data_IF_960574959999
#
_entry.id   IF_960574959999
#
_cell.length_a   1.000
_cell.length_b   1.000
_cell.length_c   1.000
_cell.angle_alpha   90.00
_cell.angle_beta   90.00
_cell.angle_gamma   90.00
#
_symmetry.space_group_name_H-M   'P 1'
#
loop_
_entity.id
_entity.type
_entity.pdbx_description
1 polymer ?
#
# COMPACT_ATOMS: atom_id res chain seq x y z
N UNK A 1 -50.38 5.95 -56.48
CA UNK A 1 -51.23 6.91 -56.33
C UNK A 1 -51.48 6.84 -54.89
N UNK A 2 -51.58 8.43 -54.12
CA UNK A 2 -51.52 8.86 -52.77
C UNK A 2 -50.35 9.07 -52.09
N UNK A 3 -49.87 10.22 -51.57
CA UNK A 3 -48.75 10.64 -50.75
C UNK A 3 -49.49 11.53 -49.13
N UNK A 4 -48.81 11.04 -48.56
CA UNK A 4 -48.42 12.56 -46.99
C UNK A 4 -49.44 12.00 -46.05
N UNK A 5 -49.33 11.84 -44.84
CA UNK A 5 -49.41 13.45 -43.90
C UNK A 5 -48.41 12.75 -42.79
N UNK A 6 -46.84 13.75 -42.97
CA UNK A 6 -46.00 14.40 -41.75
C UNK A 6 -46.67 14.53 -40.07
N UNK A 7 -46.10 13.99 -38.91
CA UNK A 7 -46.10 14.45 -37.82
C UNK A 7 -44.68 14.31 -37.23
N UNK A 8 -43.92 15.74 -37.21
CA UNK A 8 -42.81 15.84 -36.14
C UNK A 8 -43.41 15.91 -34.71
N UNK A 9 -42.21 15.39 -33.91
CA UNK A 9 -41.91 16.13 -32.91
C UNK A 9 -40.58 15.03 -32.11
N UNK A 10 -40.08 15.80 -31.87
CA UNK A 10 -39.02 14.99 -30.08
C UNK A 10 -38.26 13.88 -30.39
N UNK A 11 -36.95 14.80 -30.90
CA UNK A 11 -35.83 14.49 -31.14
C UNK A 11 -35.23 14.67 -29.65
N UNK A 12 -35.71 13.69 -29.04
CA UNK A 12 -34.56 13.33 -27.43
C UNK A 12 -33.33 13.02 -27.97
N UNK A 13 -32.40 14.22 -28.04
CA UNK A 13 -31.27 14.07 -27.60
C UNK A 13 -31.12 13.54 -26.07
N UNK A 14 -31.29 12.04 -26.21
CA UNK A 14 -30.40 11.23 -25.11
C UNK A 14 -29.20 11.54 -25.11
N UNK A 15 -28.24 12.70 -24.99
CA UNK A 15 -27.12 12.93 -24.38
C UNK A 15 -26.66 11.93 -23.30
N UNK A 16 -26.34 10.73 -23.80
CA UNK A 16 -25.54 9.61 -23.29
C UNK A 16 -24.20 10.30 -22.49
N UNK A 17 -24.54 11.30 -21.59
CA UNK A 17 -23.20 11.11 -20.75
C UNK A 17 -22.70 9.55 -20.51
N UNK A 18 -21.67 9.73 -21.30
CA UNK A 18 -20.76 8.66 -21.24
C UNK A 18 -19.77 9.23 -20.33
N UNK A 19 -20.62 8.87 -19.18
CA UNK A 19 -19.25 8.86 -18.05
C UNK A 19 -18.23 7.79 -18.68
N UNK A 20 -16.78 7.97 -18.56
CA UNK A 20 -15.89 7.33 -19.02
C UNK A 20 -15.80 6.18 -17.72
N UNK A 21 -16.15 5.28 -18.11
CA UNK A 21 -16.17 3.77 -17.79
C UNK A 21 -14.50 3.51 -17.48
N UNK A 22 -13.92 4.04 -16.35
CA UNK A 22 -12.67 4.46 -15.97
C UNK A 22 -12.09 3.00 -15.73
N UNK A 23 -11.77 2.50 -16.98
CA UNK A 23 -11.22 0.94 -16.79
C UNK A 23 -9.59 1.91 -16.56
N UNK A 24 -8.96 1.33 -15.28
CA UNK A 24 -8.24 1.84 -14.70
C UNK A 24 -6.94 1.40 -15.55
N UNK A 25 -6.05 2.89 -16.10
CA UNK A 25 -5.15 2.60 -17.19
C UNK A 25 -4.45 3.43 -17.26
N UNK A 26 -4.82 4.63 -16.64
CA UNK A 26 -3.66 5.90 -17.06
C UNK A 26 -4.18 6.46 -15.11
N UNK A 27 -3.34 6.70 -14.09
CA UNK A 27 -3.51 7.16 -13.04
C UNK A 27 -3.26 8.97 -13.83
N UNK A 28 -3.95 9.80 -13.50
CA UNK A 28 -3.80 10.94 -13.67
C UNK A 28 -3.99 12.03 -12.85
N UNK A 29 -3.03 12.73 -12.14
CA UNK A 29 -3.81 13.87 -11.15
C UNK A 29 -3.36 15.02 -12.39
N UNK A 30 -4.89 15.73 -11.86
CA UNK A 30 -5.41 16.48 -13.41
C UNK A 30 -4.34 17.95 -12.90
N UNK A 31 -4.07 17.83 -11.56
CA UNK A 31 -3.61 19.40 -11.21
C UNK A 31 -2.55 19.11 -11.44
N UNK A 32 -1.16 17.95 -11.36
CA UNK A 32 0.38 18.10 -11.67
C UNK A 32 1.14 19.23 -12.64
N UNK A 33 1.40 20.33 -12.54
CA UNK A 33 2.23 20.93 -12.90
C UNK A 33 2.91 20.13 -14.20
N UNK A 34 2.76 20.78 -15.19
CA UNK A 34 3.68 20.44 -17.28
C UNK A 34 4.33 20.31 -16.76
N UNK A 35 5.38 21.46 -16.22
CA UNK A 35 7.18 21.29 -16.08
C UNK A 35 7.99 20.22 -15.30
N UNK A 36 6.86 19.93 -14.33
CA UNK A 36 7.57 18.51 -13.47
C UNK A 36 7.07 17.42 -13.92
N UNK A 37 5.88 17.04 -14.81
CA UNK A 37 5.74 16.03 -15.81
C UNK A 37 6.59 16.12 -16.96
N UNK A 38 7.01 17.20 -17.17
CA UNK A 38 7.87 17.15 -18.49
C UNK A 38 9.44 16.58 -17.88
N UNK A 39 9.96 17.47 -17.03
CA UNK A 39 10.98 17.15 -16.28
C UNK A 39 11.11 15.98 -15.82
N UNK A 40 10.01 15.06 -15.09
CA UNK A 40 10.17 13.28 -14.74
C UNK A 40 10.17 12.56 -16.18
N UNK A 41 9.29 12.60 -17.36
CA UNK A 41 9.87 12.48 -18.26
C UNK A 41 11.21 12.31 -19.31
N UNK A 42 11.60 13.15 -19.17
CA UNK A 42 13.21 13.66 -19.15
C UNK A 42 14.04 12.65 -18.37
N UNK A 43 13.82 12.73 -17.24
CA UNK A 43 14.79 11.91 -16.06
C UNK A 43 14.34 10.68 -17.07
N UNK A 44 13.34 10.24 -16.95
CA UNK A 44 12.98 8.94 -17.25
C UNK A 44 13.71 8.49 -18.89
N UNK A 45 13.24 9.55 -20.00
CA UNK A 45 14.32 8.85 -20.91
C UNK A 45 15.90 9.11 -20.67
N UNK A 46 16.02 9.91 -20.10
CA UNK A 46 17.74 9.73 -19.71
C UNK A 46 18.07 8.91 -19.14
N UNK A 47 17.13 8.30 -18.10
CA UNK A 47 17.72 7.07 -17.49
C UNK A 47 17.78 5.98 -18.29
N UNK A 48 16.72 5.62 -19.47
CA UNK A 48 17.17 4.96 -20.14
C UNK A 48 17.91 4.45 -21.25
N UNK A 49 19.00 5.78 -21.77
CA UNK A 49 19.72 6.08 -22.53
C UNK A 49 20.64 5.26 -21.82
N UNK A 50 20.91 5.68 -20.47
CA UNK A 50 21.64 5.50 -19.79
C UNK A 50 22.09 4.18 -19.59
N UNK A 51 20.74 3.64 -19.49
CA UNK A 51 20.92 1.82 -19.21
C UNK A 51 21.42 1.51 -20.59
N UNK A 52 20.85 1.02 -21.58
CA UNK A 52 21.32 1.27 -22.45
C UNK A 52 22.45 1.00 -23.05
N UNK A 53 23.28 2.28 -22.39
CA UNK A 53 24.96 2.87 -22.65
C UNK A 53 25.65 1.63 -21.90
N UNK A 54 24.95 1.48 -20.45
CA UNK A 54 25.58 0.56 -19.93
C UNK A 54 25.78 -0.87 -19.84
N UNK A 55 24.44 -1.61 -20.39
CA UNK A 55 24.43 -2.77 -20.48
C UNK A 55 25.22 -3.05 -21.98
N UNK A 56 25.27 -2.49 -23.17
CA UNK A 56 25.97 -2.65 -24.34
C UNK A 56 27.61 -2.36 -23.75
N UNK A 57 27.79 -1.39 -22.73
CA UNK A 57 29.59 -1.48 -22.52
C UNK A 57 29.51 -2.70 -21.66
N UNK A 58 28.54 -3.23 -20.87
CA UNK A 58 29.28 -4.22 -20.02
C UNK A 58 29.07 -5.71 -20.52
N UNK A 59 28.38 -5.99 -22.28
CA UNK A 59 28.09 -6.86 -21.94
C UNK A 59 27.03 -7.76 -21.15
N UNK A 60 26.21 -7.09 -20.39
CA UNK A 60 25.04 -7.72 -19.55
C UNK A 60 24.00 -8.38 -20.20
N UNK A 61 23.85 -9.73 -20.03
CA UNK A 61 23.24 -10.61 -20.55
C UNK A 61 21.51 -10.15 -20.18
N UNK A 62 20.72 -9.52 -21.16
CA UNK A 62 19.50 -9.69 -20.77
C UNK A 62 18.97 -10.42 -20.00
N UNK A 63 17.94 -10.12 -19.02
CA UNK A 63 17.28 -10.88 -17.77
C UNK A 63 18.24 -11.46 -16.92
N UNK A 64 19.39 -10.67 -16.83
CA UNK A 64 20.14 -11.11 -15.81
C UNK A 64 19.75 -10.43 -14.18
N UNK A 65 20.14 -11.04 -13.16
CA UNK A 65 20.17 -10.36 -12.10
C UNK A 65 21.04 -8.82 -11.93
N UNK A 66 22.01 -8.87 -12.94
CA UNK A 66 22.68 -7.66 -13.00
C UNK A 66 22.18 -6.60 -13.55
N UNK A 67 21.29 -7.29 -14.65
CA UNK A 67 19.90 -5.63 -15.11
C UNK A 67 19.14 -6.05 -14.28
N UNK A 68 18.38 -6.69 -13.34
CA UNK A 68 17.68 -6.39 -12.63
C UNK A 68 17.73 -5.00 -11.46
N UNK A 69 19.12 -5.17 -10.79
CA UNK A 69 19.63 -4.32 -9.77
C UNK A 69 20.47 -3.48 -10.38
N UNK A 70 20.08 -2.56 -11.46
CA UNK A 70 20.66 -1.83 -12.26
C UNK A 70 19.37 -0.68 -12.45
N UNK A 71 18.13 -1.74 -13.00
CA UNK A 71 17.07 -1.14 -13.17
C UNK A 71 16.54 -0.54 -11.64
N UNK A 72 17.07 -1.12 -10.68
CA UNK A 72 16.25 -1.20 -9.32
C UNK A 72 16.69 0.41 -9.14
N UNK A 73 18.30 0.45 -9.20
CA UNK A 73 19.07 1.56 -8.72
C UNK A 73 18.22 2.89 -10.03
N UNK A 74 18.19 2.84 -11.46
CA UNK A 74 17.52 3.82 -11.75
C UNK A 74 16.11 3.79 -11.48
N UNK A 75 15.15 3.23 -11.21
CA UNK A 75 14.00 3.36 -10.18
C UNK A 75 14.23 4.42 -9.05
N UNK A 76 14.88 3.92 -8.26
CA UNK A 76 15.50 4.85 -7.24
C UNK A 76 15.86 6.57 -7.42
N UNK A 77 16.37 6.48 -8.52
CA UNK A 77 16.52 8.07 -8.93
C UNK A 77 15.22 8.89 -9.26
N UNK A 78 14.25 7.83 -9.75
CA UNK A 78 13.14 8.58 -10.66
C UNK A 78 11.98 8.76 -9.04
N UNK A 79 12.23 7.81 -7.95
CA UNK A 79 11.07 8.14 -6.81
C UNK A 79 12.68 9.13 -5.83
N UNK A 80 13.51 9.30 -6.21
CA UNK A 80 14.30 10.08 -5.37
C UNK A 80 13.95 11.71 -5.80
N UNK A 81 13.75 11.76 -6.84
CA UNK A 81 13.16 12.94 -7.81
C UNK A 81 12.30 13.45 -7.34
N UNK A 82 11.06 12.44 -7.46
CA UNK A 82 9.90 12.32 -7.01
C UNK A 82 9.41 13.28 -5.48
N UNK A 83 9.90 12.54 -4.45
CA UNK A 83 10.39 12.65 -2.77
C UNK A 83 10.29 13.60 -2.54
N UNK A 84 11.29 14.95 -3.46
CA UNK A 84 11.52 16.16 -3.22
C UNK A 84 10.40 17.03 -3.61
N UNK A 85 9.52 16.73 -4.45
CA UNK A 85 8.35 17.62 -4.40
C UNK A 85 7.26 18.27 -3.39
N UNK A 86 6.95 19.24 -3.59
CA UNK A 86 6.05 19.11 -2.50
C UNK A 86 6.48 19.85 -1.17
N UNK A 87 7.70 19.50 -0.33
CA UNK A 87 8.62 19.15 0.23
C UNK A 87 9.22 20.61 0.54
N UNK A 88 8.69 22.15 0.31
CA UNK A 88 8.84 23.42 0.77
C UNK A 88 8.48 23.71 2.06
N UNK A 89 9.01 24.76 2.03
CA UNK A 89 9.57 25.88 3.76
C UNK A 89 8.26 25.22 4.15
N UNK A 90 7.15 25.84 3.80
CA UNK A 90 5.61 25.67 3.94
C UNK A 90 4.99 24.27 5.01
N UNK A 91 5.45 23.38 3.96
CA UNK A 91 4.95 22.04 4.01
C UNK A 91 5.43 21.18 5.55
N UNK A 92 7.17 21.97 5.61
CA UNK A 92 7.74 21.33 6.89
C UNK A 92 7.45 22.24 7.83
N UNK A 93 7.17 23.89 7.90
CA UNK A 93 6.59 24.26 8.73
C UNK A 93 4.86 23.45 9.14
N UNK A 94 4.27 23.18 8.39
CA UNK A 94 2.96 22.70 8.90
C UNK A 94 3.33 20.89 9.09
N UNK A 95 4.03 20.59 9.11
CA UNK A 95 4.41 19.05 9.31
C UNK A 95 5.36 19.39 11.03
N UNK A 96 6.07 20.33 11.27
CA UNK A 96 6.39 20.14 12.33
C UNK A 96 4.92 21.24 13.38
N UNK A 97 4.27 22.03 12.65
CA UNK A 97 2.87 22.12 13.71
C UNK A 97 1.55 21.24 13.68
N UNK A 98 1.81 20.21 13.02
CA UNK A 98 1.56 18.95 13.53
C UNK A 98 2.11 18.05 14.93
N UNK A 99 3.18 17.80 14.39
CA UNK A 99 4.02 17.13 15.18
C UNK A 99 4.18 17.86 16.66
N UNK A 100 4.16 19.08 16.56
CA UNK A 100 3.98 19.63 18.00
C UNK A 100 2.89 19.52 19.30
N UNK A 101 1.84 19.50 18.17
CA UNK A 101 0.11 19.45 18.90
C UNK A 101 -0.48 17.85 19.15
N UNK A 102 0.99 16.83 18.62
CA UNK A 102 1.29 15.82 19.58
C UNK A 102 1.62 15.44 20.70
N UNK A 103 2.85 16.25 21.03
CA UNK A 103 3.48 16.06 22.25
C UNK A 103 2.71 16.74 23.48
N UNK A 104 1.47 17.62 23.31
CA UNK A 104 1.50 17.97 24.22
C UNK A 104 1.19 17.29 25.81
N UNK A 105 2.01 17.81 26.67
CA UNK A 105 2.21 17.19 28.29
C UNK A 105 0.77 16.96 28.90
N UNK A 106 0.28 17.40 28.52
CA UNK A 106 -1.72 17.72 28.99
C UNK A 106 -2.93 17.20 28.24
N UNK A 107 -2.47 16.03 28.01
CA UNK A 107 -3.33 15.18 27.19
C UNK A 107 -4.49 15.60 27.49
N UNK A 108 -5.92 16.24 26.32
CA UNK A 108 -7.01 16.76 26.43
C UNK A 108 -7.50 15.30 26.24
N UNK A 109 -9.26 15.10 26.76
CA UNK A 109 -10.06 13.88 26.43
C UNK A 109 -9.93 13.76 24.83
N UNK A 110 -9.59 15.27 23.82
CA UNK A 110 -9.79 15.21 22.77
C UNK A 110 -8.40 14.88 21.99
N UNK A 111 -6.95 14.91 22.86
CA UNK A 111 -6.12 14.99 22.07
C UNK A 111 -5.96 14.19 20.85
N UNK A 112 -4.88 14.24 19.66
CA UNK A 112 -5.32 13.70 19.17
C UNK A 112 -3.95 12.11 18.80
N UNK A 113 -2.82 12.48 19.87
CA UNK A 113 -2.35 11.26 20.83
C UNK A 113 -3.35 9.64 21.22
N UNK A 114 -4.78 10.16 21.84
CA UNK A 114 -5.32 9.25 22.20
C UNK A 114 -5.79 8.45 20.83
N UNK A 115 -6.49 9.42 19.99
CA UNK A 115 -7.49 8.72 18.66
C UNK A 115 -5.92 8.11 18.07
N UNK A 116 -5.01 8.53 17.86
CA UNK A 116 -3.50 7.49 17.36
C UNK A 116 -3.46 6.02 17.61
N UNK A 117 -3.34 5.95 19.37
CA UNK A 117 -3.63 4.57 19.83
C UNK A 117 -4.96 4.17 19.56
N UNK A 118 -5.75 4.10 19.51
CA UNK A 118 -6.94 3.79 19.22
C UNK A 118 -7.26 3.21 17.68
N UNK A 119 -6.65 3.85 16.96
CA UNK A 119 -6.52 3.57 15.52
C UNK A 119 -5.54 2.31 15.26
N UNK A 120 -4.12 2.25 15.87
CA UNK A 120 -3.30 1.70 15.80
C UNK A 120 -4.14 -0.18 16.30
N UNK A 121 -4.66 -0.06 17.60
CA UNK A 121 -5.75 -0.77 18.27
C UNK A 121 -6.39 -2.17 16.79
N UNK A 122 -6.71 -0.96 15.85
CA UNK A 122 -7.64 -1.21 14.56
C UNK A 122 -6.87 -1.69 13.77
N UNK A 123 -5.76 -1.95 14.13
CA UNK A 123 -4.39 -2.39 12.79
C UNK A 123 -4.40 -1.25 11.22
N UNK A 124 -4.59 -0.04 11.93
CA UNK A 124 -4.12 0.13 10.53
C UNK A 124 -2.62 1.49 10.87
N UNK A 125 -1.76 1.19 9.58
CA UNK A 125 -0.49 1.50 9.34
C UNK A 125 -0.68 3.14 10.31
N UNK A 126 0.87 3.32 10.54
CA UNK A 126 1.50 4.90 11.24
C UNK A 126 1.12 5.43 10.27
N UNK A 127 0.98 5.82 8.83
CA UNK A 127 1.02 6.62 7.92
C UNK A 127 -0.63 7.12 7.27
N UNK A 128 -1.32 6.21 7.78
CA UNK A 128 -2.79 6.33 7.35
C UNK A 128 -3.43 6.79 9.23
N UNK A 129 -2.87 6.11 10.16
CA UNK A 129 -3.25 6.78 11.37
C UNK A 129 -3.15 8.30 11.51
N UNK A 130 -1.74 8.82 10.88
CA UNK A 130 -1.45 10.14 11.12
C UNK A 130 -2.03 10.88 10.35
N UNK A 131 -2.92 10.35 9.00
CA UNK A 131 -3.26 10.96 8.26
C UNK A 131 -4.93 11.51 9.25
N UNK A 132 -5.19 10.53 9.13
CA UNK A 132 -6.57 10.36 9.74
C UNK A 132 -6.57 11.46 10.99
N UNK A 133 -5.65 11.48 12.02
CA UNK A 133 -5.08 12.28 12.99
C UNK A 133 -5.25 13.77 12.71
N UNK A 134 -4.78 13.75 11.13
CA UNK A 134 -4.57 15.30 10.69
C UNK A 134 -6.07 16.64 10.23
N UNK A 135 -5.62 17.60 10.87
CA UNK A 135 -6.87 18.38 10.72
C UNK A 135 -7.05 18.26 9.16
N UNK A 136 -8.42 18.77 8.83
CA UNK A 136 -8.61 18.69 7.17
C UNK A 136 -8.09 19.64 5.95
N UNK A 137 -7.53 20.81 6.66
CA UNK A 137 -6.07 21.66 5.97
C UNK A 137 -4.97 21.22 5.49
N UNK A 138 -4.53 20.38 6.90
CA UNK A 138 -3.48 19.60 6.39
C UNK A 138 -3.94 18.05 5.98
N UNK A 139 -4.51 17.56 5.84
CA UNK A 139 -5.04 16.19 4.84
C UNK A 139 -5.10 16.43 3.72
N UNK A 140 -5.47 17.78 3.70
CA UNK A 140 -5.36 17.89 2.04
C UNK A 140 -4.26 18.29 1.46
N UNK A 141 -2.99 19.14 2.38
CA UNK A 141 -2.21 19.19 1.74
C UNK A 141 -1.14 18.16 1.80
N UNK A 142 -1.70 17.11 2.44
CA UNK A 142 -0.24 15.83 2.61
C UNK A 142 -1.23 14.63 1.40
N UNK A 143 -2.73 15.14 1.28
CA UNK A 143 -2.78 14.32 -0.20
C UNK A 143 -2.58 14.85 -1.69
N UNK A 144 -2.45 16.13 -1.47
CA UNK A 144 -1.52 17.00 -2.64
C UNK A 144 -0.77 16.69 -3.10
N UNK A 145 0.19 16.76 -2.07
CA UNK A 145 1.47 16.33 -1.64
C UNK A 145 1.91 14.93 -2.80
N UNK A 146 1.11 14.05 -2.21
CA UNK A 146 0.98 12.30 -2.48
C UNK A 146 0.79 11.99 -3.74
N UNK A 147 0.07 12.60 -4.37
CA UNK A 147 -0.76 12.77 -5.59
C UNK A 147 0.16 12.91 -6.43
N UNK A 148 0.83 14.44 -6.32
CA UNK A 148 1.68 14.56 -6.91
C UNK A 148 2.95 14.05 -7.33
N UNK A 149 3.27 13.14 -6.24
CA UNK A 149 4.25 12.21 -5.72
C UNK A 149 4.40 10.96 -6.88
N UNK A 150 3.12 10.91 -6.49
CA UNK A 150 2.75 9.53 -7.67
C UNK A 150 2.64 9.72 -8.61
N UNK A 151 2.37 10.79 -9.75
CA UNK A 151 1.83 11.64 -10.50
C UNK A 151 3.44 11.06 -11.57
N UNK A 152 4.40 12.21 -10.56
CA UNK A 152 6.03 12.80 -11.24
C UNK A 152 6.57 11.09 -11.23
N UNK A 153 6.26 10.41 -10.31
CA UNK A 153 6.70 8.90 -10.36
C UNK A 153 6.62 8.08 -11.38
N UNK A 154 5.40 7.89 -11.66
CA UNK A 154 4.86 7.22 -13.06
C UNK A 154 5.20 7.63 -14.21
N UNK A 155 5.34 9.08 -14.38
CA UNK A 155 5.53 9.79 -15.74
C UNK A 155 7.21 9.36 -15.68
N UNK A 156 7.66 9.29 -14.87
CA UNK A 156 8.93 8.68 -14.74
C UNK A 156 9.36 7.63 -15.73
N UNK A 157 8.46 6.71 -14.58
CA UNK A 157 8.59 5.03 -14.78
C UNK A 157 8.28 4.91 -16.22
N UNK A 158 6.73 5.33 -16.42
CA UNK A 158 6.35 5.37 -17.94
C UNK A 158 7.37 5.61 -18.89
N UNK A 159 7.92 6.96 -18.95
CA UNK A 159 9.18 7.19 -19.78
C UNK A 159 10.33 6.27 -20.04
N UNK A 160 10.73 6.15 -18.68
CA UNK A 160 11.93 5.22 -18.84
C UNK A 160 11.44 3.76 -20.00
N UNK A 161 10.80 3.12 -19.89
CA UNK A 161 9.94 2.06 -20.62
C UNK A 161 9.40 2.65 -22.18
N UNK A 162 9.25 3.74 -22.22
CA UNK A 162 9.00 3.88 -23.72
C UNK A 162 7.40 4.18 -23.34
N UNK A 163 6.45 4.27 -22.94
CA UNK A 163 5.49 4.48 -22.37
C UNK A 163 4.86 3.21 -22.84
N UNK A 164 5.29 2.16 -21.94
CA UNK A 164 4.84 0.81 -21.89
C UNK A 164 3.65 0.93 -21.11
N UNK A 165 2.58 0.80 -21.02
CA UNK A 165 1.25 0.86 -20.28
C UNK A 165 1.41 0.28 -19.26
N UNK A 166 1.76 -1.36 -19.96
CA UNK A 166 1.78 -2.35 -19.00
C UNK A 166 1.90 -2.71 -18.07
N UNK A 167 3.37 -2.15 -17.89
CA UNK A 167 4.48 -1.90 -16.71
C UNK A 167 4.21 -0.82 -15.68
N UNK A 168 3.28 0.57 -16.34
CA UNK A 168 3.20 1.50 -15.77
C UNK A 168 1.89 1.16 -15.19
N UNK A 169 0.62 0.15 -15.55
CA UNK A 169 -0.47 -0.09 -15.13
C UNK A 169 0.15 -0.98 -13.84
N UNK A 170 1.40 -1.98 -14.10
CA UNK A 170 1.73 -3.05 -12.90
C UNK A 170 1.99 -1.97 -11.76
N UNK A 171 2.54 -1.27 -11.51
CA UNK A 171 3.37 -0.15 -10.90
C UNK A 171 2.36 0.26 -10.24
N UNK A 172 1.37 1.16 -11.10
CA UNK A 172 0.23 1.35 -10.12
C UNK A 172 -0.66 0.16 -8.95
N UNK A 173 -1.00 -1.06 -9.52
CA UNK A 173 -1.00 -1.54 -8.99
C UNK A 173 -0.83 -2.29 -7.60
N UNK A 174 0.82 -2.23 -8.01
CA UNK A 174 1.54 -2.71 -6.49
C UNK A 174 1.61 -1.51 -5.36
N UNK A 175 1.06 -0.04 -5.79
CA UNK A 175 0.91 0.75 -4.60
C UNK A 175 -0.42 1.23 -4.22
N UNK A 176 -2.00 0.21 -5.21
CA UNK A 176 -3.16 0.30 -4.79
C UNK A 176 -3.40 -0.85 -3.63
N UNK A 177 -2.62 -1.62 -4.43
CA UNK A 177 -2.40 -3.04 -3.47
C UNK A 177 -1.40 -2.76 -2.28
N UNK A 178 -0.33 -2.27 -2.18
CA UNK A 178 0.36 -2.01 -1.24
C UNK A 178 -0.37 -1.08 0.40
N UNK A 179 -1.71 -0.87 0.13
CA UNK A 179 -2.52 -0.43 1.61
C UNK A 179 -3.64 0.04 0.97
N UNK A 180 -5.12 -0.12 1.90
CA UNK A 180 -6.31 0.37 1.49
C UNK A 180 -6.32 2.17 1.44
N UNK A 181 -5.22 2.91 2.39
CA UNK A 181 -5.56 4.21 2.00
C UNK A 181 -5.09 4.82 0.73
N UNK A 182 -3.74 3.96 0.38
CA UNK A 182 -3.06 4.06 -1.05
C UNK A 182 -4.18 3.91 -2.30
N UNK A 183 -5.05 2.92 -2.19
CA UNK A 183 -6.00 2.97 -2.52
C UNK A 183 -6.88 3.67 -3.63
N UNK A 184 -7.59 4.28 -1.85
CA UNK A 184 -8.33 5.33 -2.11
C UNK A 184 -8.11 6.13 -3.07
N UNK A 185 -6.77 6.82 -1.98
CA UNK A 185 -6.02 7.97 -2.31
C UNK A 185 -5.85 7.92 -4.08
N UNK A 186 -5.58 6.43 -4.97
CA UNK A 186 -5.39 6.55 -6.02
C UNK A 186 -6.54 6.52 -7.24
N UNK A 187 -7.63 5.62 -6.36
CA UNK A 187 -8.83 5.52 -7.10
C UNK A 187 -10.06 6.24 -7.06
N UNK A 188 -9.85 7.71 -5.41
CA UNK A 188 -11.04 8.42 -5.40
C UNK A 188 -10.39 9.84 -4.84
N UNK A 189 -9.44 9.91 -4.12
CA UNK A 189 -8.99 10.95 -3.79
C UNK A 189 -8.34 12.25 -5.08
N UNK A 190 -7.31 12.01 -5.41
CA UNK A 190 -6.19 12.15 -6.68
C UNK A 190 -6.86 12.54 -7.50
N UNK A 191 -7.94 12.12 -8.40
CA UNK A 191 -8.89 12.22 -9.20
C UNK A 191 -9.78 13.64 -8.98
N UNK A 192 -10.23 13.49 -7.31
CA UNK A 192 -11.53 14.68 -7.24
C UNK A 192 -10.31 15.60 -6.50
N UNK A 193 -9.03 15.67 -6.13
CA UNK A 193 -8.58 16.45 -5.72
C UNK A 193 -8.23 16.76 -4.20
N UNK A 194 -8.90 15.79 -3.77
CA UNK A 194 -8.90 15.95 -2.18
C UNK A 194 -9.97 16.79 -1.87
N UNK A 195 -11.41 17.29 -2.90
CA UNK A 195 -12.11 18.47 -2.09
C UNK A 195 -13.14 18.02 -1.39
N UNK A 196 -13.09 16.41 -0.69
CA UNK A 196 -13.99 16.18 0.26
C UNK A 196 -13.39 15.43 0.80
N UNK A 197 -12.87 15.73 2.50
CA UNK A 197 -11.74 14.76 3.43
C UNK A 197 -12.56 14.64 4.30
N UNK A 198 -14.16 15.04 4.64
CA UNK A 198 -14.96 15.06 5.99
C UNK A 198 -15.30 13.66 6.48
N UNK A 199 -15.27 12.55 5.68
CA UNK A 199 -15.09 11.12 5.98
C UNK A 199 -14.04 10.99 6.65
N UNK A 200 -13.43 11.01 6.34
CA UNK A 200 -11.24 10.97 6.98
C UNK A 200 -11.61 11.39 7.98
N UNK A 201 -12.18 12.69 7.83
CA UNK A 201 -11.53 13.52 9.43
C UNK A 201 -13.02 13.21 10.20
N UNK A 202 -13.90 12.48 9.89
CA UNK A 202 -14.93 12.25 10.83
C UNK A 202 -14.33 10.89 11.77
N UNK A 203 -13.96 9.75 10.69
CA UNK A 203 -13.49 8.71 11.38
C UNK A 203 -12.49 9.11 11.82
N UNK A 204 -11.39 9.80 11.94
CA UNK A 204 -9.88 10.49 12.76
C UNK A 204 -10.47 11.04 13.97
N UNK A 205 -11.56 11.56 14.31
CA UNK A 205 -11.49 12.34 15.39
C UNK A 205 -12.78 11.20 16.56
N UNK A 206 -13.12 10.58 15.41
CA UNK A 206 -14.52 9.71 16.50
C UNK A 206 -13.87 8.33 16.73
N UNK A 207 -12.85 7.68 16.78
CA UNK A 207 -12.00 6.85 16.68
C UNK A 207 -12.58 6.20 17.82
N UNK A 208 -12.61 6.64 18.90
CA UNK A 208 -12.42 6.57 20.41
C UNK A 208 -13.79 5.99 20.47
N UNK A 209 -15.14 6.95 20.09
CA UNK A 209 -16.55 6.66 20.02
C UNK A 209 -16.82 5.11 19.35
N UNK A 210 -16.32 5.07 18.50
CA UNK A 210 -16.74 3.74 17.19
C UNK A 210 -15.98 2.61 17.84
N UNK A 211 -14.72 2.85 18.83
CA UNK A 211 -14.09 1.71 18.93
C UNK A 211 -14.38 1.30 20.43
N UNK A 212 -15.26 1.89 20.86
CA UNK A 212 -15.78 1.42 22.04
C UNK A 212 -16.74 0.50 22.06
N UNK A 213 -18.23 0.47 21.05
CA UNK A 213 -18.95 -0.43 20.32
C UNK A 213 -18.15 -1.13 20.46
N UNK A 214 -16.98 -1.48 20.06
CA UNK A 214 -16.11 -3.10 19.58
C UNK A 214 -15.09 -3.43 20.64
N UNK A 215 -15.22 -2.78 22.13
CA UNK A 215 -14.04 -3.08 23.12
C UNK A 215 -13.82 -4.77 23.49
N UNK A 216 -14.76 -5.03 23.16
CA UNK A 216 -14.57 -7.06 22.98
C UNK A 216 -13.70 -7.27 21.94
N UNK A 217 -14.58 -7.32 20.95
CA UNK A 217 -13.84 -7.80 19.42
C UNK A 217 -12.70 -7.00 19.08
N UNK A 218 -12.17 -5.97 19.63
CA UNK A 218 -10.47 -5.30 19.91
C UNK A 218 -9.65 -6.28 20.81
N UNK A 219 -10.40 -6.33 22.28
CA UNK A 219 -9.57 -7.24 23.18
C UNK A 219 -8.95 -8.38 22.64
N UNK A 220 -10.09 -9.09 22.13
CA UNK A 220 -10.09 -10.13 22.11
C UNK A 220 -8.73 -10.55 20.38
N UNK A 221 -8.75 -9.49 19.51
CA UNK A 221 -8.18 -9.82 18.24
C UNK A 221 -6.48 -9.04 18.95
N UNK A 222 -6.50 -8.24 19.37
CA UNK A 222 -5.17 -7.70 19.92
C UNK A 222 -4.41 -9.01 21.14
N UNK A 223 -5.16 -9.43 22.02
CA UNK A 223 -4.48 -10.47 22.39
C UNK A 223 -4.26 -11.84 21.19
N UNK A 224 -5.21 -11.95 20.30
CA UNK A 224 -4.61 -13.24 19.97
C UNK A 224 -3.83 -12.64 18.74
N UNK A 225 -3.41 -11.58 18.04
CA UNK A 225 -2.63 -11.04 17.45
C UNK A 225 -0.94 -11.31 18.18
N UNK A 226 -0.96 -10.42 19.57
CA UNK A 226 0.66 -10.72 20.15
C UNK A 226 0.98 -12.09 20.63
N UNK A 227 -0.05 -12.92 20.81
CA UNK A 227 -0.15 -14.39 20.94
C UNK A 227 0.89 -15.08 19.92
N UNK A 228 0.35 -14.87 18.66
CA UNK A 228 0.21 -15.48 17.43
C UNK A 228 1.44 -14.85 16.69
N UNK A 229 2.25 -13.40 17.02
CA UNK A 229 3.61 -12.86 16.92
C UNK A 229 4.44 -13.30 17.14
N UNK A 230 3.94 -13.52 19.00
CA UNK A 230 5.57 -14.48 19.28
C UNK A 230 5.89 -15.51 19.07
N UNK A 231 4.19 -16.38 18.51
CA UNK A 231 4.90 -17.86 17.87
C UNK A 231 5.61 -17.85 16.88
N UNK A 232 5.01 -17.24 16.16
CA UNK A 232 5.59 -16.94 14.51
C UNK A 232 7.27 -16.46 14.68
N UNK A 233 7.30 -15.24 15.43
CA UNK A 233 8.85 -15.03 15.93
C UNK A 233 9.74 -15.89 16.02
N UNK A 234 9.51 -16.94 17.28
CA UNK A 234 9.82 -18.15 18.25
C UNK A 234 10.40 -18.93 16.95
N UNK A 235 9.06 -19.57 16.00
CA UNK A 235 9.21 -20.11 15.49
C UNK A 235 10.55 -19.76 13.92
N UNK A 236 10.29 -18.83 13.58
CA UNK A 236 11.24 -18.40 12.91
C UNK A 236 12.71 -18.15 13.02
N UNK A 237 13.07 -17.51 13.88
CA UNK A 237 14.40 -17.50 14.93
C UNK A 237 14.88 -18.56 14.94
N UNK A 238 13.75 -19.64 15.37
CA UNK A 238 14.86 -21.35 15.73
C UNK A 238 14.78 -21.67 14.25
N UNK A 239 14.08 -21.59 13.57
CA UNK A 239 14.09 -21.99 11.86
C UNK A 239 15.42 -21.40 11.69
N UNK A 240 15.79 -20.10 11.62
CA UNK A 240 16.70 -19.33 10.90
C UNK A 240 18.33 -19.68 11.72
N UNK A 241 18.36 -20.52 13.09
CA UNK A 241 19.20 -20.45 13.99
C UNK A 241 19.73 -22.38 13.05
N UNK A 242 18.43 -23.01 13.00
CA UNK A 242 19.01 -24.58 12.39
C UNK A 242 19.27 -24.49 10.87
N UNK A 243 18.96 -23.20 10.14
CA UNK A 243 19.55 -22.87 8.62
C UNK A 243 21.45 -22.70 8.71
N UNK A 244 22.04 -21.67 9.70
CA UNK A 244 22.47 -21.17 9.90
C UNK A 244 23.79 -22.32 10.17
N UNK A 245 23.04 -23.48 10.87
CA UNK A 245 24.04 -24.53 11.52
C UNK A 245 24.14 -25.69 9.97
N UNK A 246 23.41 -25.63 9.10
CA UNK A 246 23.03 -26.32 7.54
C UNK A 246 23.98 -25.53 7.22
N UNK A 247 23.93 -24.59 6.95
CA UNK A 247 25.09 -23.38 5.86
C UNK A 247 26.76 -23.86 6.45
N UNK A 248 26.95 -23.51 7.70
CA UNK A 248 28.14 -23.76 8.37
C UNK A 248 28.99 -24.87 7.90
N UNK A 249 27.81 -26.13 7.92
CA UNK A 249 27.79 -28.08 7.21
C UNK A 249 28.74 -27.69 5.63
N UNK A 250 27.33 -26.94 5.38
CA UNK A 250 28.00 -26.75 3.99
C UNK A 250 29.07 -26.51 3.10
N UNK A 251 29.54 -25.01 4.23
CA UNK A 251 30.48 -24.60 3.75
C UNK A 251 31.71 -25.41 3.74
N UNK A 252 31.83 -26.52 4.60
CA UNK A 252 33.05 -27.48 5.35
C UNK A 252 32.36 -28.49 4.58
N UNK A 253 32.04 -28.72 3.76
CA UNK A 253 31.68 -29.61 2.80
C UNK A 253 32.01 -29.62 1.41
N UNK A 254 33.19 -30.89 1.00
CA UNK A 254 33.18 -30.58 -0.32
C UNK A 254 32.88 -31.78 -1.39
N UNK A 255 31.93 -32.64 -0.58
CA UNK A 255 31.20 -33.70 -1.34
C UNK A 255 29.76 -33.02 -1.78
N UNK A 256 29.85 -33.49 -3.20
CA UNK A 256 28.78 -32.51 -4.44
C UNK A 256 26.91 -33.01 -3.44
N UNK A 257 27.22 -34.37 -2.98
CA UNK A 257 26.02 -35.26 -2.78
C UNK A 257 25.65 -34.98 -1.59
N UNK A 258 26.49 -34.22 -0.49
CA UNK A 258 25.77 -34.24 0.65
C UNK A 258 25.73 -32.43 0.45
N UNK A 259 26.17 -31.95 -0.07
CA UNK A 259 25.82 -30.38 -0.47
C UNK A 259 24.55 -30.40 -1.11
N UNK A 260 23.82 -31.04 -1.80
CA UNK A 260 22.60 -31.16 -2.42
C UNK A 260 21.59 -31.64 -1.24
N UNK A 261 21.90 -32.40 -0.57
CA UNK A 261 21.39 -32.72 0.83
C UNK A 261 20.96 -32.12 1.81
N UNK A 262 21.74 -31.60 1.73
CA UNK A 262 21.73 -29.99 3.06
C UNK A 262 20.94 -29.15 2.41
N UNK A 263 20.87 -28.78 0.97
CA UNK A 263 20.26 -27.78 -0.05
C UNK A 263 18.42 -27.69 0.54
N UNK A 264 18.35 -29.08 -0.13
CA UNK A 264 17.29 -29.83 -0.01
C UNK A 264 16.58 -30.10 1.32
N UNK A 265 17.42 -30.19 2.51
CA UNK A 265 16.69 -30.19 3.73
C UNK A 265 16.66 -28.69 4.63
N UNK A 266 17.25 -28.03 4.31
CA UNK A 266 17.37 -26.14 4.28
C UNK A 266 15.92 -25.72 3.77
N UNK A 267 15.34 -26.54 2.53
CA UNK A 267 14.45 -25.84 1.39
C UNK A 267 12.95 -26.24 2.04
N UNK A 268 12.76 -27.63 2.82
CA UNK A 268 12.11 -28.62 3.50
C UNK A 268 11.69 -27.71 4.86
N UNK A 269 12.97 -27.13 5.50
CA UNK A 269 12.65 -26.90 6.35
C UNK A 269 12.03 -25.89 6.57
N UNK A 270 12.69 -24.70 5.91
CA UNK A 270 12.01 -23.07 5.62
C UNK A 270 10.42 -23.23 4.77
N UNK A 271 10.20 -24.43 4.06
CA UNK A 271 8.74 -24.38 3.45
C UNK A 271 7.99 -25.01 4.53
N UNK A 272 8.48 -25.96 5.25
CA UNK A 272 7.20 -26.40 6.50
C UNK A 272 6.92 -25.50 7.70
N UNK A 273 8.17 -24.55 7.86
CA UNK A 273 8.03 -23.08 8.70
C UNK A 273 7.19 -22.67 8.54
N UNK A 274 7.30 -22.14 6.61
CA UNK A 274 6.19 -20.76 6.45
C UNK A 274 4.77 -21.44 6.52
N UNK A 275 4.71 -23.05 6.08
CA UNK A 275 3.09 -23.09 6.05
C UNK A 275 2.38 -23.32 7.59
N UNK A 276 3.62 -23.35 8.39
CA UNK A 276 3.10 -23.40 9.92
C UNK A 276 2.65 -21.57 10.37
N UNK A 277 3.75 -21.02 10.10
CA UNK A 277 3.53 -19.65 9.91
C UNK A 277 2.30 -19.16 9.32
N UNK A 278 1.72 -19.77 7.79
CA UNK A 278 0.53 -19.05 7.20
C UNK A 278 -0.73 -19.83 8.03
N UNK A 279 -0.59 -21.08 8.80
CA UNK A 279 -1.69 -21.08 9.18
C UNK A 279 -1.78 -20.73 10.76
N UNK A 280 -0.69 -20.51 11.10
CA UNK A 280 -0.89 -19.43 12.91
C UNK A 280 -1.62 -17.73 12.14
N UNK A 281 -1.14 -17.21 11.09
CA UNK A 281 -1.65 -15.89 10.32
C UNK A 281 -3.45 -15.80 10.43
N UNK A 282 -3.67 -17.38 9.96
CA UNK A 282 -5.16 -17.95 9.25
C UNK A 282 -6.15 -17.53 10.67
N UNK A 283 -5.36 -17.63 12.12
CA UNK A 283 -5.95 -17.07 13.33
C UNK A 283 -6.14 -15.78 13.31
N UNK A 284 -5.05 -14.95 12.77
CA UNK A 284 -5.45 -13.66 13.20
C UNK A 284 -6.24 -12.82 12.18
N UNK A 285 -6.29 -13.50 11.27
CA UNK A 285 -7.32 -12.86 10.02
C UNK A 285 -8.73 -13.22 10.22
N UNK A 286 -9.26 -14.30 10.83
CA UNK A 286 -9.79 -14.53 11.23
C UNK A 286 -10.74 -13.58 12.45
N UNK A 287 -10.33 -13.39 13.48
CA UNK A 287 -9.99 -12.31 14.58
C UNK A 287 -10.68 -11.09 13.75
N UNK A 288 -9.94 -10.66 12.98
CA UNK A 288 -9.76 -9.43 12.13
C UNK A 288 -11.04 -9.27 11.61
N UNK A 289 -11.36 -10.20 11.04
CA UNK A 289 -12.68 -10.25 9.99
C UNK A 289 -13.49 -10.44 11.04
N UNK A 290 -13.69 -10.49 12.29
CA UNK A 290 -14.65 -10.48 13.12
C UNK A 290 -14.76 -8.98 13.67
N UNK A 291 -13.68 -8.09 14.17
CA UNK A 291 -13.35 -6.88 14.48
C UNK A 291 -13.80 -6.32 13.40
N UNK A 292 -13.06 -6.12 11.94
CA UNK A 292 -13.11 -5.48 10.69
C UNK A 292 -15.04 -5.32 10.48
N UNK A 293 -15.61 -6.26 10.99
CA UNK A 293 -17.43 -6.46 10.72
C UNK A 293 -18.36 -5.52 11.84
N UNK A 294 -17.64 -5.39 13.25
CA UNK A 294 -17.94 -4.19 13.97
C UNK A 294 -17.51 -3.03 13.92
N UNK A 295 -16.39 -2.96 13.88
CA UNK A 295 -16.01 -1.19 13.19
C UNK A 295 -16.27 -0.87 12.17
N UNK A 296 -16.54 -1.51 11.21
CA UNK A 296 -17.36 -1.00 10.11
C UNK A 296 -19.08 -0.81 10.31
N UNK A 297 -19.86 -1.43 11.08
CA UNK A 297 -20.87 -1.37 11.57
C UNK A 297 -20.76 0.59 12.51
N UNK A 298 -20.14 0.42 13.09
CA UNK A 298 -20.06 1.49 14.39
C UNK A 298 -19.60 2.74 13.54
N UNK A 299 -18.57 2.55 12.38
CA UNK A 299 -18.36 4.12 11.65
C UNK A 299 -19.50 4.44 11.04
N UNK A 300 -20.04 3.32 10.69
CA UNK A 300 -21.48 3.41 9.55
C UNK A 300 -22.59 4.43 10.67
N UNK A 301 -23.04 3.66 11.75
CA UNK A 301 -23.48 4.17 12.61
C UNK A 301 -23.15 6.22 13.24
N UNK A 302 -21.41 6.35 13.11
CA UNK A 302 -20.97 7.28 13.74
C UNK A 302 -20.85 8.43 12.76
N UNK A 303 -20.27 8.06 11.37
CA UNK A 303 -19.92 9.09 10.44
C UNK A 303 -20.76 8.46 9.07
N UNK A 304 -21.14 7.50 8.95
CA UNK A 304 -22.53 7.18 7.90
C UNK A 304 -21.78 6.31 6.74
N UNK A 305 -22.40 5.87 5.86
CA UNK A 305 -22.43 4.37 5.41
C UNK A 305 -20.77 5.11 4.05
N UNK A 306 -20.36 6.30 3.56
CA UNK A 306 -18.96 6.67 2.93
C UNK A 306 -17.53 6.25 3.50
N UNK A 307 -17.55 7.15 5.05
CA UNK A 307 -16.30 6.54 5.82
C UNK A 307 -16.35 5.16 6.42
N UNK A 308 -17.32 4.62 6.43
CA UNK A 308 -18.19 3.35 6.44
C UNK A 308 -16.87 2.28 5.37
N UNK A 309 -17.09 2.31 4.53
CA UNK A 309 -16.61 2.08 3.25
C UNK A 309 -14.59 2.38 2.99
N UNK A 310 -15.04 3.77 3.11
CA UNK A 310 -13.27 4.24 3.11
C UNK A 310 -12.75 3.63 4.64
N UNK A 311 -13.28 3.41 5.37
CA UNK A 311 -12.23 2.92 6.80
C UNK A 311 -12.35 0.87 6.77
N UNK A 312 -13.53 0.65 5.31
CA UNK A 312 -13.10 -1.24 5.48
C UNK A 312 -11.97 -1.05 4.40
N UNK A 313 -12.25 -0.29 3.45
CA UNK A 313 -10.83 -0.36 2.54
C UNK A 313 -9.52 -0.09 3.18
N UNK A 314 -9.59 1.17 4.17
CA UNK A 314 -8.26 1.27 4.77
C UNK A 314 -7.37 0.00 5.31
N UNK A 315 -8.61 -0.58 6.15
CA UNK A 315 -8.21 -1.24 6.70
C UNK A 315 -7.71 -3.03 6.45
N UNK A 316 -8.32 -3.30 5.74
CA UNK A 316 -8.75 -4.93 5.11
C UNK A 316 -7.52 -4.65 3.74
N UNK A 317 -7.37 -4.23 2.38
CA UNK A 317 -6.21 -3.91 1.94
C UNK A 317 -4.55 -3.62 2.08
N UNK A 318 -4.14 -4.60 2.25
CA UNK A 318 -2.78 -4.75 2.70
C UNK A 318 -2.22 -5.21 3.91
N UNK A 319 -3.60 -6.00 4.61
CA UNK A 319 -3.67 -6.41 5.79
C UNK A 319 -2.31 -7.23 6.20
N UNK A 320 -2.08 -8.22 5.51
CA UNK A 320 -1.30 -9.19 5.38
C UNK A 320 -0.05 -8.71 5.83
N UNK A 321 0.24 -7.89 4.46
CA UNK A 321 1.86 -7.03 4.42
C UNK A 321 2.09 -6.66 5.90
N UNK A 322 1.27 -5.59 6.15
CA UNK A 322 1.67 -4.69 7.38
C UNK A 322 1.54 -5.47 8.70
N UNK A 323 0.55 -6.34 8.96
CA UNK A 323 0.77 -7.33 10.26
C UNK A 323 1.98 -8.35 9.56
N UNK A 324 2.74 -8.67 9.02
CA UNK A 324 3.53 -9.22 8.82
C UNK A 324 5.51 -8.91 8.99
N UNK A 325 6.14 -9.67 9.49
CA UNK A 325 7.49 -9.16 9.53
C UNK A 325 8.15 -8.75 8.58
N UNK A 326 8.82 -8.01 7.91
CA UNK A 326 9.61 -7.81 6.81
C UNK A 326 10.04 -9.07 6.53
N UNK A 327 11.25 -10.10 6.73
CA UNK A 327 11.62 -10.81 6.59
C UNK A 327 11.34 -12.03 6.77
N UNK A 328 9.99 -12.28 7.21
CA UNK A 328 8.83 -13.22 6.76
C UNK A 328 8.22 -13.13 5.54
N UNK A 329 7.60 -11.54 4.76
CA UNK A 329 7.05 -11.37 3.89
C UNK A 329 8.17 -11.34 2.57
N UNK A 330 9.36 -11.52 3.30
CA UNK A 330 9.76 -11.77 1.83
C UNK A 330 10.54 -13.38 1.23
N UNK A 331 10.58 -13.77 2.94
CA UNK A 331 10.22 -15.51 2.58
C UNK A 331 9.20 -15.99 2.25
N UNK A 332 8.17 -15.24 2.26
CA UNK A 332 6.48 -16.05 2.02
C UNK A 332 7.02 -15.27 0.10
N UNK A 333 7.21 -14.45 -0.20
CA UNK A 333 7.58 -13.96 -1.73
C UNK A 333 8.21 -15.15 -2.10
N UNK A 334 9.68 -14.93 -1.82
CA UNK A 334 10.52 -16.02 -2.48
C UNK A 334 9.86 -17.23 -2.52
N UNK A 335 9.09 -17.78 -2.02
CA UNK A 335 8.88 -18.84 -2.08
C UNK A 335 7.63 -19.70 -2.55
N UNK A 336 7.03 -18.26 -3.13
CA UNK A 336 5.72 -18.09 -3.76
C UNK A 336 4.36 -18.69 -3.07
N UNK A 337 4.64 -18.48 -1.53
CA UNK A 337 3.88 -19.26 -0.37
C UNK A 337 2.76 -18.55 -0.25
N UNK A 338 1.02 -19.19 -0.57
CA UNK A 338 0.07 -18.60 -0.72
C UNK A 338 -0.77 -18.33 0.34
N UNK A 339 -1.06 -17.32 0.92
CA UNK A 339 -1.88 -17.06 2.36
C UNK A 339 -2.36 -18.37 3.03
N UNK A 340 -2.91 -18.29 4.15
CA UNK A 340 -4.43 -18.87 4.75
C UNK A 340 -5.49 -18.59 4.01
N UNK A 341 -6.31 -20.01 3.50
CA UNK A 341 -7.62 -19.21 3.03
C UNK A 341 -8.25 -18.40 3.77
N UNK A 342 -8.36 -18.40 5.05
CA UNK A 342 -9.11 -17.17 5.74
C UNK A 342 -8.64 -15.63 5.77
N UNK A 343 -7.13 -15.54 5.01
CA UNK A 343 -6.82 -14.15 5.23
C UNK A 343 -7.59 -13.82 2.98
N UNK A 344 -7.76 -14.78 2.62
CA UNK A 344 -7.51 -14.52 0.98
C UNK A 344 -8.42 -13.69 0.58
N UNK A 345 -9.35 -12.55 1.48
CA UNK A 345 -9.79 -11.20 0.88
C UNK A 345 -8.81 -9.85 1.64
N UNK A 346 -8.12 -10.07 2.53
CA UNK A 346 -7.13 -9.30 3.67
C UNK A 346 -5.77 -9.22 2.84
N UNK A 347 -5.04 -10.31 1.26
CA UNK A 347 -3.84 -10.14 0.54
C UNK A 347 -4.08 -8.41 -0.22
#
# INVERSE_FOLDING_TARGET
MISFVIFTKNLFFIILFCTPLLNGTNFVYPNAPIELIESARNLGSSQRFSLENFVKQKNIAPNSEEESNVISQFFNKCHEYSQKIGYDEEYIKFLKSVATSEIDDHPSSESHYRHSKTLDLMSLDDATISFLTTPIEGMKKILQRQCLINEIDFQCVDSFFNSNKHITSEKIDVIRNSGGFAKLMLDEECPNNGDDLTDYHCIGMNAKEYGRQCVTSLKIYNMTKYDVDHKILNLFATTITEIDRYNSILEKSNELDERIKIKREIEILLTSTMKTISTLEGSKCRMFIQLGKCLRSSVIDICGREAGRKFQTMVQIGYLRRERFNDINDAFQALNMEPHRSCGTLY
#
